data_IF_879268388037
#
_entry.id   IF_879268388037
#
_cell.length_a   1.000
_cell.length_b   1.000
_cell.length_c   1.000
_cell.angle_alpha   90.00
_cell.angle_beta   90.00
_cell.angle_gamma   90.00
#
_symmetry.space_group_name_H-M   'P 1'
#
loop_
_entity.id
_entity.type
_entity.pdbx_description
1 polymer ?
#
# COMPACT_ATOMS: atom_id res chain seq x y z
N UNK A 1 -26.44 17.55 -10.08
CA UNK A 1 -25.41 18.30 -9.83
C UNK A 1 -25.11 16.93 -8.70
N UNK A 2 -25.07 15.45 -8.78
CA UNK A 2 -25.04 14.53 -7.72
C UNK A 2 -22.98 13.78 -7.90
N UNK A 3 -22.82 14.23 -8.70
CA UNK A 3 -21.41 13.50 -8.72
C UNK A 3 -20.02 13.86 -7.92
N UNK A 4 -20.44 14.84 -7.34
CA UNK A 4 -19.54 15.26 -6.50
C UNK A 4 -19.49 15.23 -5.28
N UNK A 5 -20.47 14.03 -5.08
CA UNK A 5 -20.47 13.63 -3.60
C UNK A 5 -20.36 11.60 -3.38
N UNK A 6 -20.21 11.12 -4.82
CA UNK A 6 -19.32 10.05 -4.98
C UNK A 6 -17.99 9.73 -4.22
N UNK A 7 -18.15 8.80 -3.12
CA UNK A 7 -16.91 8.76 -2.01
C UNK A 7 -16.30 7.52 -3.06
N UNK A 8 -15.15 7.23 -3.94
CA UNK A 8 -13.97 6.35 -3.96
C UNK A 8 -13.58 6.18 -2.83
N UNK A 9 -13.23 4.51 -2.22
CA UNK A 9 -11.89 3.98 -1.28
C UNK A 9 -11.30 2.96 -2.24
N UNK A 10 -10.01 3.35 -1.88
CA UNK A 10 -9.06 2.66 -2.82
C UNK A 10 -8.83 1.84 -0.99
N UNK A 11 -8.40 0.47 -1.44
CA UNK A 11 -8.03 -0.95 -0.52
C UNK A 11 -6.95 -1.80 -0.53
N UNK A 12 -5.94 -0.84 0.08
CA UNK A 12 -4.54 -1.66 -0.17
C UNK A 12 -4.11 -2.96 0.90
N UNK A 13 -4.31 -3.73 0.65
CA UNK A 13 -3.81 -5.58 1.00
C UNK A 13 -2.28 -5.30 0.89
N UNK A 14 -1.34 -5.14 1.88
CA UNK A 14 0.36 -5.41 1.64
C UNK A 14 0.63 -6.75 2.87
N UNK A 15 1.20 -7.76 1.85
CA UNK A 15 1.58 -8.79 2.36
C UNK A 15 3.30 -7.93 3.13
N UNK A 16 3.52 -8.33 4.49
CA UNK A 16 4.84 -7.87 5.38
C UNK A 16 5.39 -8.96 6.01
N UNK A 17 5.39 -10.18 5.17
CA UNK A 17 6.04 -11.52 5.62
C UNK A 17 6.97 -11.32 5.60
N UNK A 18 8.38 -11.03 6.93
CA UNK A 18 9.33 -10.64 7.05
C UNK A 18 10.71 -11.96 6.58
N UNK A 19 9.91 -13.30 6.54
CA UNK A 19 10.78 -14.46 5.76
C UNK A 19 10.92 -14.11 4.12
N UNK A 20 9.90 -13.25 3.68
CA UNK A 20 10.21 -13.59 2.15
C UNK A 20 10.72 -12.27 1.64
N UNK A 21 10.43 -10.78 2.82
CA UNK A 21 11.10 -9.84 2.47
C UNK A 21 12.57 -9.83 3.27
N UNK A 22 13.07 -11.04 4.09
CA UNK A 22 14.36 -10.47 4.11
C UNK A 22 14.78 -11.84 3.54
N UNK A 23 14.55 -12.91 2.73
CA UNK A 23 15.00 -13.43 1.37
C UNK A 23 15.17 -12.17 0.20
N UNK A 24 14.21 -11.21 0.09
CA UNK A 24 14.32 -10.38 -1.36
C UNK A 24 15.33 -9.54 -0.58
N UNK A 25 15.18 -8.89 0.49
CA UNK A 25 16.71 -7.95 0.73
C UNK A 25 17.48 -8.24 0.14
N UNK A 26 18.35 -9.99 0.86
CA UNK A 26 19.48 -10.39 0.07
C UNK A 26 19.51 -10.81 -1.37
N UNK A 27 18.48 -11.10 -1.56
CA UNK A 27 18.87 -11.40 -3.30
C UNK A 27 18.79 -9.72 -4.34
N UNK A 28 18.10 -8.90 -3.83
CA UNK A 28 17.83 -7.79 -4.25
C UNK A 28 17.58 -6.55 -3.54
N UNK A 29 19.84 -5.90 -3.03
CA UNK A 29 19.22 -5.15 -1.94
C UNK A 29 18.66 -3.65 -2.06
N UNK A 30 18.31 -3.61 -3.35
CA UNK A 30 17.64 -2.13 -3.70
C UNK A 30 16.13 -2.23 -3.72
N UNK A 31 15.56 -3.80 -3.79
CA UNK A 31 14.27 -3.59 -3.52
C UNK A 31 13.97 -4.27 -2.14
N UNK A 32 13.19 -3.32 -1.22
CA UNK A 32 13.43 -3.87 0.46
C UNK A 32 11.71 -3.18 0.80
N UNK A 33 11.10 -3.95 1.57
CA UNK A 33 9.79 -3.60 2.11
C UNK A 33 9.70 -2.13 2.34
N UNK A 34 10.94 -1.24 2.34
CA UNK A 34 10.91 0.36 2.83
C UNK A 34 10.61 0.58 1.19
N UNK A 35 11.53 0.63 0.31
CA UNK A 35 11.48 0.90 -0.76
C UNK A 35 9.78 0.61 -1.72
N UNK A 36 9.46 -0.27 -1.07
CA UNK A 36 7.84 -0.72 -1.69
C UNK A 36 6.76 0.13 -1.08
N UNK A 37 7.56 0.31 0.68
CA UNK A 37 6.32 1.45 1.24
C UNK A 37 5.96 2.72 0.64
N UNK A 38 7.69 3.42 0.24
CA UNK A 38 7.62 4.34 -0.32
C UNK A 38 6.83 4.41 -1.61
N UNK A 39 6.97 3.45 -2.38
CA UNK A 39 6.54 3.75 -3.93
C UNK A 39 5.04 3.56 -3.32
N UNK A 40 4.48 2.76 -2.88
CA UNK A 40 2.88 2.67 -2.11
C UNK A 40 2.57 4.10 -1.44
N UNK A 41 3.12 4.65 -0.89
CA UNK A 41 2.98 5.75 -0.13
C UNK A 41 2.58 6.85 -1.20
N UNK A 42 3.41 6.97 -2.29
CA UNK A 42 3.33 8.10 -3.74
C UNK A 42 2.14 7.36 -4.15
N UNK A 43 1.61 6.29 -4.39
CA UNK A 43 0.31 5.57 -4.76
C UNK A 43 -0.88 6.37 -4.62
N UNK A 44 -0.80 6.01 -2.80
CA UNK A 44 -1.39 6.10 -2.16
C UNK A 44 -2.39 7.78 -2.13
N UNK A 45 -0.77 8.65 -2.22
CA UNK A 45 -1.05 9.84 -2.23
C UNK A 45 -1.99 10.07 -3.52
N UNK A 46 -1.51 9.65 -4.64
CA UNK A 46 -1.87 10.18 -6.30
C UNK A 46 -3.17 9.63 -6.61
N UNK A 47 -3.87 8.65 -5.37
CA UNK A 47 -5.12 8.25 -5.14
C UNK A 47 -6.31 9.05 -4.55
N UNK A 48 -5.42 10.13 -3.70
CA UNK A 48 -6.17 11.04 -2.55
C UNK A 48 -6.03 12.01 -3.11
N UNK A 49 -5.22 12.94 -3.88
CA UNK A 49 -4.75 13.94 -4.97
C UNK A 49 -6.42 13.84 -5.88
N UNK A 50 -6.63 12.94 -6.43
CA UNK A 50 -8.05 12.92 -7.77
C UNK A 50 -8.62 13.24 -7.61
N UNK A 51 -9.52 13.49 -6.21
CA UNK A 51 -10.60 14.18 -5.74
C UNK A 51 -10.60 14.16 -3.85
N UNK A 52 -11.25 14.92 -3.08
CA UNK A 52 -11.29 15.04 -1.85
C UNK A 52 -12.16 14.44 -1.61
N UNK A 53 -12.97 13.41 -2.13
CA UNK A 53 -13.45 12.31 -1.68
C UNK A 53 -13.08 10.92 -1.80
N UNK A 54 -12.20 11.16 -1.99
CA UNK A 54 -11.25 9.87 -2.16
C UNK A 54 -10.80 9.23 -0.70
N UNK A 55 -11.18 7.53 -0.53
CA UNK A 55 -10.50 7.67 0.68
C UNK A 55 -9.87 6.18 0.59
N UNK A 56 -8.83 6.17 1.61
CA UNK A 56 -7.67 4.91 1.80
C UNK A 56 -7.89 3.95 3.02
N UNK A 57 -7.70 2.95 2.30
CA UNK A 57 -7.18 2.01 3.75
C UNK A 57 -6.19 1.24 3.19
N UNK A 58 -5.16 1.02 4.24
CA UNK A 58 -3.67 0.14 4.47
C UNK A 58 -4.18 -0.63 5.42
N UNK A 59 -3.73 -2.11 4.98
CA UNK A 59 -3.89 -3.40 5.55
C UNK A 59 -2.46 -3.84 5.31
N UNK A 60 -1.85 -4.29 6.39
CA UNK A 60 -0.62 -5.06 6.39
C UNK A 60 -1.61 -6.72 6.48
N UNK A 61 -0.80 -7.53 5.91
CA UNK A 61 -1.31 -9.26 5.74
C UNK A 61 0.36 -9.37 6.59
N UNK A 62 -0.11 -9.53 8.20
CA UNK A 62 1.01 -10.12 8.80
C UNK A 62 1.26 -11.50 8.43
N UNK A 63 2.39 -12.28 8.22
CA UNK A 63 2.15 -13.56 8.25
C UNK A 63 2.28 -14.19 10.07
N UNK A 64 1.23 -15.04 10.01
CA UNK A 64 1.00 -15.57 11.53
C UNK A 64 1.36 -16.68 11.29
N UNK A 65 2.24 -17.36 12.64
CA UNK A 65 2.91 -19.31 12.34
C UNK A 65 1.60 -19.34 13.41
N UNK A 66 0.69 -20.21 12.54
CA UNK A 66 -0.21 -21.27 13.79
C UNK A 66 0.66 -22.43 13.71
#
# INVERSE_FOLDING_TARGET
MFADDEINILVIVLDVNPIWWGQQAQREPQFTLSTCLDSLMVMANAHLVMSRTNKLAVIANLYQKR
#
